data_IF_815395176128
#
_entry.id   IF_815395176128
#
_cell.length_a   1.000
_cell.length_b   1.000
_cell.length_c   1.000
_cell.angle_alpha   90.00
_cell.angle_beta   90.00
_cell.angle_gamma   90.00
#
_symmetry.space_group_name_H-M   'P 1'
#
loop_
_entity.id
_entity.type
_entity.pdbx_description
1 polymer ?
#
# COMPACT_ATOMS: atom_id res chain seq x y z
N UNK A 1 -13.97 -12.20 -6.46
CA UNK A 1 -12.56 -11.79 -6.46
C UNK A 1 -11.83 -10.94 -5.95
N UNK A 2 -11.06 -11.44 -4.71
CA UNK A 2 -10.86 -9.73 -4.10
C UNK A 2 -9.62 -8.82 -5.15
N UNK A 3 -9.85 -7.99 -5.14
CA UNK A 3 -9.46 -6.83 -5.86
C UNK A 3 -8.53 -5.85 -4.94
N UNK A 4 -6.74 -5.61 -5.26
CA UNK A 4 -5.83 -5.41 -4.53
C UNK A 4 -5.09 -3.83 -5.42
N UNK A 5 -5.50 -2.73 -4.61
CA UNK A 5 -5.00 -1.82 -4.88
C UNK A 5 -3.54 -1.10 -4.64
N UNK A 6 -2.79 -1.36 -5.45
CA UNK A 6 -1.37 -1.10 -4.88
C UNK A 6 -0.81 0.39 -5.95
N UNK A 7 -0.38 1.47 -5.10
CA UNK A 7 -0.89 2.65 -5.16
C UNK A 7 0.51 3.08 -4.73
N UNK A 8 1.52 3.77 -5.66
CA UNK A 8 2.72 4.56 -5.61
C UNK A 8 3.08 5.45 -5.61
N UNK A 9 3.79 6.57 -4.99
CA UNK A 9 4.15 7.71 -5.44
C UNK A 9 6.02 7.73 -4.98
N UNK A 10 6.69 7.69 -6.12
CA UNK A 10 8.35 7.49 -6.11
C UNK A 10 8.45 8.87 -6.79
N UNK A 11 9.78 9.18 -6.47
CA UNK A 11 10.62 10.25 -7.02
C UNK A 11 11.96 9.63 -7.50
N UNK A 12 12.82 9.12 -6.82
CA UNK A 12 14.26 8.48 -7.22
C UNK A 12 13.74 7.42 -8.01
N UNK A 13 12.65 6.89 -8.36
CA UNK A 13 12.35 5.05 -8.81
C UNK A 13 12.22 3.74 -8.11
N UNK A 14 13.08 4.52 -6.04
CA UNK A 14 13.15 3.55 -5.52
C UNK A 14 11.90 2.74 -4.77
N UNK A 15 11.18 3.47 -4.57
CA UNK A 15 9.54 2.89 -4.20
C UNK A 15 8.71 2.35 -5.34
N UNK A 16 8.99 2.67 -6.57
CA UNK A 16 8.59 2.10 -7.64
C UNK A 16 8.80 0.83 -8.31
N UNK A 17 10.00 0.52 -7.50
CA UNK A 17 11.05 -0.82 -7.56
C UNK A 17 10.14 -1.36 -6.77
N UNK A 18 10.19 -0.87 -4.99
CA UNK A 18 9.28 -1.71 -4.06
C UNK A 18 7.93 -2.16 -4.95
N UNK A 19 7.26 -1.02 -5.52
CA UNK A 19 5.70 -1.56 -5.88
C UNK A 19 5.65 -2.98 -7.06
N UNK A 20 6.61 -2.51 -7.69
CA UNK A 20 6.71 -3.50 -9.15
C UNK A 20 6.76 -4.56 -8.23
N UNK A 21 7.29 -5.31 -7.10
CA UNK A 21 8.08 -6.44 -6.69
C UNK A 21 7.00 -6.84 -5.64
N UNK A 22 6.15 -5.96 -5.27
CA UNK A 22 4.93 -5.88 -4.17
C UNK A 22 3.53 -6.34 -5.01
N UNK A 23 3.79 -6.27 -6.11
CA UNK A 23 2.70 -6.60 -7.29
C UNK A 23 2.89 -7.94 -8.06
N UNK A 24 4.42 -8.24 -7.99
CA UNK A 24 4.45 -9.42 -8.91
C UNK A 24 3.88 -10.29 -7.90
N UNK A 25 4.40 -10.11 -6.21
CA UNK A 25 4.43 -11.17 -5.51
C UNK A 25 2.84 -11.52 -5.18
N UNK A 26 2.31 -10.42 -5.29
CA UNK A 26 0.55 -10.51 -5.55
C UNK A 26 -0.04 -11.24 -5.94
N UNK A 27 0.40 -11.39 -7.49
CA UNK A 27 0.17 -11.43 -8.75
C UNK A 27 0.20 -13.28 -8.96
N UNK A 28 0.98 -13.78 -7.91
CA UNK A 28 1.48 -15.36 -7.75
C UNK A 28 0.12 -15.85 -7.27
N UNK A 29 -0.58 -15.10 -6.54
CA UNK A 29 -2.02 -15.98 -5.92
C UNK A 29 -2.84 -15.98 -6.83
N UNK A 30 -3.52 -16.93 -6.64
CA UNK A 30 -4.32 -17.49 -7.48
C UNK A 30 -5.87 -16.95 -7.13
N UNK A 31 -6.82 -16.12 -7.78
CA UNK A 31 -8.28 -15.10 -6.99
C UNK A 31 -7.91 -14.32 -6.58
N UNK A 32 -7.20 -13.27 -7.03
CA UNK A 32 -6.72 -11.98 -6.58
C UNK A 32 -6.63 -11.08 -8.04
N UNK A 33 -7.07 -9.89 -8.25
CA UNK A 33 -6.82 -8.56 -9.16
C UNK A 33 -6.21 -7.64 -8.32
N UNK A 34 -4.87 -7.67 -9.25
CA UNK A 34 -4.27 -6.72 -8.65
C UNK A 34 -3.78 -5.37 -9.95
N UNK A 35 -3.93 -4.33 -9.40
CA UNK A 35 -4.10 -3.28 -10.41
C UNK A 35 -2.72 -2.24 -9.22
N UNK A 36 -1.76 -2.04 -10.13
CA UNK A 36 -0.46 -1.16 -9.82
C UNK A 36 -0.62 -0.02 -10.49
N UNK A 37 -1.12 1.19 -9.88
CA UNK A 37 -0.54 2.50 -10.62
C UNK A 37 -0.08 3.63 -9.49
N UNK A 38 0.13 4.60 -10.23
CA UNK A 38 0.39 6.24 -9.08
C UNK A 38 -0.37 7.36 -9.40
N UNK A 39 -1.36 6.79 -9.34
CA UNK A 39 -2.53 7.79 -9.34
C UNK A 39 -3.94 7.24 -9.09
N UNK A 40 -4.61 7.75 -8.26
CA UNK A 40 -6.12 7.48 -8.10
C UNK A 40 -6.76 8.74 -7.35
N UNK A 41 -8.07 8.69 -7.74
CA UNK A 41 -9.38 9.46 -7.30
C UNK A 41 -10.02 8.51 -6.25
N UNK A 42 -10.17 9.42 -4.86
CA UNK A 42 -10.84 9.16 -3.92
C UNK A 42 -12.29 7.64 -4.07
N UNK A 43 -12.88 7.45 -5.42
CA UNK A 43 -14.23 6.93 -5.51
C UNK A 43 -13.32 5.77 -5.87
N UNK A 44 -12.35 5.94 -7.07
CA UNK A 44 -11.78 4.57 -6.98
C UNK A 44 -11.61 3.79 -5.93
N UNK A 45 -11.18 4.43 -4.77
CA UNK A 45 -10.50 3.66 -3.20
C UNK A 45 -11.26 2.30 -3.20
N UNK A 46 -12.52 3.11 -3.18
CA UNK A 46 -13.98 2.12 -2.89
C UNK A 46 -14.42 0.71 -3.15
N UNK A 47 -13.72 0.89 -4.60
CA UNK A 47 -13.73 -0.64 -5.24
C UNK A 47 -12.74 -1.64 -5.03
N UNK A 48 -12.11 -1.14 -4.03
CA UNK A 48 -10.65 -2.72 -4.13
C UNK A 48 -11.23 -3.52 -2.68
N UNK A 49 -10.52 -4.01 -2.19
CA UNK A 49 -10.72 -4.55 -0.84
C UNK A 49 -9.26 -4.64 -0.32
N UNK A 50 -8.77 -4.04 -1.25
CA UNK A 50 -7.24 -4.33 -0.45
C UNK A 50 -6.46 -3.12 -0.99
N UNK A 51 -5.69 -2.01 -0.10
CA UNK A 51 -5.15 -0.69 -0.29
C UNK A 51 -3.47 -1.01 0.16
N UNK A 52 -2.66 -0.56 -1.10
CA UNK A 52 -1.47 -0.91 -0.14
C UNK A 52 -0.87 0.47 -0.83
N UNK A 53 -0.44 1.32 0.23
CA UNK A 53 0.49 2.65 -0.09
C UNK A 53 2.04 1.85 -0.17
N UNK A 54 2.69 3.06 -1.35
CA UNK A 54 4.00 3.10 -1.90
C UNK A 54 4.39 4.23 -1.63
N UNK A 55 5.13 4.63 -0.21
CA UNK A 55 5.44 5.56 -0.21
C UNK A 55 6.77 6.28 0.25
N UNK A 56 7.66 7.66 -0.54
CA UNK A 56 9.21 7.48 -0.05
C UNK A 56 8.92 8.33 1.28
N UNK A 57 9.85 8.63 1.94
CA UNK A 57 9.88 9.52 3.00
C UNK A 57 11.10 10.93 2.62
N UNK A 58 10.05 11.79 2.35
CA UNK A 58 10.90 13.23 2.03
C UNK A 58 10.65 14.02 3.63
N UNK A 59 11.98 14.60 4.04
CA UNK A 59 11.34 15.59 5.33
C UNK A 59 10.79 14.99 6.60
N UNK A 60 10.73 13.33 6.52
CA UNK A 60 10.43 12.82 7.92
C UNK A 60 8.73 13.05 7.63
N UNK A 61 8.42 13.11 6.16
CA UNK A 61 6.50 13.04 5.71
C UNK A 61 6.45 12.51 4.75
N UNK A 62 5.54 12.07 4.35
CA UNK A 62 4.94 11.34 2.76
C UNK A 62 4.64 12.20 1.79
N UNK A 63 4.35 12.22 0.58
CA UNK A 63 4.49 13.22 -0.41
C UNK A 63 2.87 13.93 -0.07
N UNK A 64 2.75 15.20 -0.40
CA UNK A 64 1.64 16.20 -1.00
C UNK A 64 0.47 15.25 -1.41
N UNK A 65 0.78 14.16 -3.02
CA UNK A 65 -0.59 13.87 -3.57
C UNK A 65 -0.69 12.95 -2.74
N UNK A 66 -0.14 12.04 -1.82
CA UNK A 66 -0.67 10.87 -1.17
C UNK A 66 -1.62 11.81 0.17
N UNK A 67 -1.37 12.80 0.70
CA UNK A 67 -1.92 13.36 1.83
C UNK A 67 -3.16 14.13 0.74
N UNK A 68 -2.94 14.50 0.13
CA UNK A 68 -4.64 15.38 -0.66
C UNK A 68 -5.44 14.20 -1.13
N UNK A 69 -5.01 12.88 -1.75
CA UNK A 69 -5.91 11.95 -1.71
C UNK A 69 -6.78 11.81 -0.28
N UNK A 70 -6.11 10.97 -0.08
CA UNK A 70 -6.73 10.81 1.64
C UNK A 70 -7.68 12.11 2.11
N UNK A 71 -6.81 13.22 2.22
CA UNK A 71 -7.72 14.36 2.78
C UNK A 71 -9.34 14.23 1.74
N UNK A 72 -8.96 14.38 0.84
CA UNK A 72 -10.32 14.32 -0.50
C UNK A 72 -11.14 12.79 -0.02
N UNK A 73 -10.44 12.34 0.18
CA UNK A 73 -11.28 10.53 0.39
C UNK A 73 -12.16 11.25 1.61
N UNK A 74 -11.52 11.30 2.93
CA UNK A 74 -12.42 11.66 3.94
C UNK A 74 -13.03 13.02 3.67
N UNK A 75 -12.92 14.17 2.99
CA UNK A 75 -13.63 15.52 2.91
C UNK A 75 -15.40 14.70 1.64
N UNK A 76 -15.13 13.45 1.59
CA UNK A 76 -15.97 13.15 0.28
C UNK A 76 -17.16 11.94 0.93
N UNK A 77 -16.23 11.31 2.30
CA UNK A 77 -17.18 10.18 3.14
C UNK A 77 -17.13 9.33 2.19
N UNK A 78 -15.84 8.59 1.86
CA UNK A 78 -15.67 7.42 1.27
C UNK A 78 -15.25 6.50 2.37
N UNK A 79 -16.15 5.28 1.85
CA UNK A 79 -16.24 4.53 3.03
C UNK A 79 -15.04 3.43 2.73
N UNK A 80 -14.08 2.89 3.12
CA UNK A 80 -12.79 2.43 3.57
C UNK A 80 -13.36 1.54 4.93
N UNK A 81 -13.77 1.44 5.54
CA UNK A 81 -13.91 0.77 6.85
C UNK A 81 -13.80 -0.72 6.55
N UNK A 82 -12.83 -1.48 7.37
CA UNK A 82 -12.65 -2.87 7.20
C UNK A 82 -12.07 -3.32 6.23
N UNK A 83 -11.74 -2.39 5.22
CA UNK A 83 -11.07 -2.93 4.27
C UNK A 83 -9.28 -3.33 4.31
N UNK A 84 -8.25 -4.03 3.71
CA UNK A 84 -7.33 -4.57 4.23
C UNK A 84 -6.28 -2.72 4.10
N UNK A 85 -5.76 -2.63 4.41
CA UNK A 85 -4.66 -1.67 4.70
C UNK A 85 -3.03 -1.65 5.01
N UNK A 86 -2.13 -1.52 4.43
CA UNK A 86 -0.33 -2.03 4.13
C UNK A 86 0.08 -0.69 3.49
N UNK A 87 1.63 -0.34 4.01
CA UNK A 87 2.19 0.52 2.88
C UNK A 87 3.71 0.32 3.50
N UNK A 88 4.36 0.15 2.43
CA UNK A 88 5.78 0.37 2.08
C UNK A 88 6.56 1.47 1.58
N UNK A 89 7.47 1.75 1.78
CA UNK A 89 8.96 2.65 1.31
C UNK A 89 9.94 2.17 1.47
N UNK A 90 10.92 3.15 0.02
CA UNK A 90 12.23 3.49 0.26
C UNK A 90 12.51 4.62 1.43
N UNK A 91 13.52 4.82 1.96
CA UNK A 91 13.88 6.00 3.08
C UNK A 91 15.58 6.35 2.74
N UNK A 92 16.38 7.03 3.03
CA UNK A 92 17.69 7.05 3.16
C UNK A 92 17.77 7.39 4.67
N UNK A 93 17.00 8.56 5.24
CA UNK A 93 17.45 8.61 6.37
C UNK A 93 16.59 8.33 7.69
N UNK A 94 15.41 8.13 7.41
CA UNK A 94 14.33 8.03 8.09
C UNK A 94 12.98 7.65 7.52
N UNK A 95 11.81 6.03 7.98
CA UNK A 95 10.95 5.63 7.32
C UNK A 95 9.80 6.08 8.22
N UNK A 96 9.97 7.36 8.45
CA UNK A 96 8.79 7.95 8.99
C UNK A 96 7.19 8.10 8.28
N UNK A 97 7.34 7.78 6.47
CA UNK A 97 6.05 8.21 5.39
C UNK A 97 5.17 7.06 5.47
N UNK A 98 5.60 5.79 5.52
CA UNK A 98 4.56 4.71 5.18
C UNK A 98 4.35 4.47 6.93
N UNK A 99 4.63 4.90 8.21
CA UNK A 99 4.12 4.68 9.46
C UNK A 99 3.14 6.08 9.45
N UNK A 100 3.04 7.20 9.01
CA UNK A 100 2.10 8.33 8.84
C UNK A 100 1.08 7.52 7.87
N UNK A 101 0.89 7.24 6.99
CA UNK A 101 0.09 7.09 6.22
C UNK A 101 -0.66 5.72 7.14
N UNK A 102 0.28 4.73 7.93
CA UNK A 102 -0.46 4.01 8.41
C UNK A 102 -1.82 4.23 9.89
N UNK A 103 -1.32 5.58 9.79
CA UNK A 103 -1.84 6.20 10.96
C UNK A 103 -3.65 6.53 10.48
N UNK A 104 -3.14 7.17 9.10
CA UNK A 104 -4.31 7.68 8.36
C UNK A 104 -5.19 6.76 8.34
N UNK A 105 -4.31 5.56 7.30
CA UNK A 105 -6.20 4.47 6.79
C UNK A 105 -6.58 3.58 8.40
N UNK A 106 -5.47 3.39 9.54
CA UNK A 106 -6.18 2.90 10.51
C UNK A 106 -6.99 4.05 11.85
N UNK A 107 -6.76 5.00 11.69
CA UNK A 107 -7.88 6.04 13.15
C UNK A 107 -8.61 6.67 11.86
N UNK A 108 -8.39 7.33 10.79
CA UNK A 108 -9.32 7.68 10.18
C UNK A 108 -10.32 7.04 9.05
N UNK A 109 -9.96 6.27 8.56
CA UNK A 109 -10.72 5.47 8.10
C UNK A 109 -10.88 3.88 8.46
N UNK A 110 -10.51 3.84 9.42
CA UNK A 110 -10.50 2.65 10.17
C UNK A 110 -10.33 0.56 9.52
N UNK A 111 -9.20 0.88 8.60
CA UNK A 111 -8.84 -0.01 7.57
C UNK A 111 -8.24 -1.01 9.12
N UNK A 112 -8.17 -2.39 8.15
CA UNK A 112 -7.81 -3.22 9.09
C UNK A 112 -6.53 -3.61 8.61
N UNK A 113 -5.76 -2.70 9.34
CA UNK A 113 -4.33 -2.40 8.65
C UNK A 113 -2.81 -3.64 9.35
N UNK A 114 -1.88 -4.10 8.24
CA UNK A 114 -1.07 -4.52 8.71
C UNK A 114 -0.11 -4.14 8.61
N UNK A 115 0.67 -4.61 10.26
CA UNK A 115 1.80 -3.80 10.62
C UNK A 115 2.64 -4.89 11.26
N UNK A 116 4.18 -4.05 10.89
CA UNK A 116 4.42 -3.04 10.78
C UNK A 116 4.83 -2.87 9.53
N UNK A 117 4.63 -1.48 8.62
CA UNK A 117 5.21 -1.10 7.44
C UNK A 117 6.22 -1.86 6.76
N UNK A 118 6.22 -2.21 5.55
CA UNK A 118 7.51 -3.12 4.76
C UNK A 118 8.26 -1.50 4.45
N UNK A 119 9.64 -1.11 5.03
CA UNK A 119 10.80 -0.03 4.95
C UNK A 119 11.88 -0.75 4.41
N UNK A 120 12.50 -0.12 3.19
CA UNK A 120 13.96 -0.51 2.64
C UNK A 120 14.17 0.74 2.57
N UNK A 121 15.72 0.63 2.77
CA UNK A 121 16.70 1.61 3.19
C UNK A 121 17.52 1.92 2.04
N UNK A 122 17.41 3.01 1.08
CA UNK A 122 18.20 3.38 0.35
C UNK A 122 17.44 2.95 -1.38
N UNK A 123 18.44 2.17 -2.10
CA UNK A 123 17.61 1.25 -3.17
C UNK A 123 17.85 -0.10 -2.90
N UNK A 124 16.62 -0.70 -3.24
CA UNK A 124 16.31 -2.24 -2.76
C UNK A 124 17.54 -3.22 -3.56
N UNK A 125 17.78 -3.83 -2.85
CA UNK A 125 19.25 -5.00 -3.32
C UNK A 125 17.86 -6.05 -3.35
N UNK A 126 18.30 -7.27 -4.44
CA UNK A 126 17.51 -8.36 -4.29
C UNK A 126 17.11 -8.85 -3.13
N UNK A 127 17.65 -9.07 -1.99
CA UNK A 127 17.37 -9.48 -1.19
C UNK A 127 16.06 -9.11 -0.32
N UNK A 128 15.85 -7.48 -0.19
CA UNK A 128 14.80 -6.54 -0.33
C UNK A 128 13.69 -6.81 -0.98
N UNK A 129 14.27 -7.24 -2.62
CA UNK A 129 13.00 -6.87 -3.47
C UNK A 129 12.48 -8.41 -2.88
N UNK A 130 12.94 -9.69 -2.55
CA UNK A 130 12.06 -10.82 -2.39
C UNK A 130 11.18 -10.30 -1.14
N UNK A 131 11.66 -9.49 -0.30
CA UNK A 131 10.90 -9.37 1.02
C UNK A 131 9.24 -8.73 0.81
N UNK A 132 10.28 -7.95 -0.50
CA UNK A 132 8.63 -6.97 -1.14
C UNK A 132 7.30 -7.92 -1.73
N UNK A 133 8.37 -8.72 -2.50
CA UNK A 133 7.23 -9.60 -3.56
C UNK A 133 6.53 -10.53 -2.00
N UNK A 134 7.03 -11.13 -1.44
CA UNK A 134 6.63 -11.89 0.05
C UNK A 134 5.88 -11.33 0.41
N UNK A 135 5.97 -9.91 0.71
CA UNK A 135 5.05 -8.74 1.29
C UNK A 135 3.64 -8.78 0.53
N UNK A 136 3.57 -8.46 -0.73
CA UNK A 136 2.24 -8.70 -1.60
C UNK A 136 1.74 -10.03 -1.59
N UNK A 137 2.65 -11.57 -1.15
CA UNK A 137 2.02 -12.21 -1.60
C UNK A 137 1.38 -12.71 -0.36
N UNK A 138 1.70 -12.38 0.93
CA UNK A 138 1.10 -12.59 1.84
C UNK A 138 0.05 -11.85 2.09
N UNK A 139 -0.29 -10.38 1.93
CA UNK A 139 -1.80 -9.68 1.63
C UNK A 139 -2.66 -10.28 0.87
N UNK A 140 -1.88 -10.93 -0.16
CA UNK A 140 -3.08 -11.30 -1.33
C UNK A 140 -3.68 -13.29 -0.78
N UNK A 141 -2.82 -13.85 -0.22
CA UNK A 141 -2.85 -14.70 0.29
C UNK A 141 -4.39 -14.58 1.63
N UNK A 142 -4.34 -13.43 2.06
CA UNK A 142 -4.99 -13.38 3.63
C UNK A 142 -6.47 -13.00 2.90
N UNK A 143 -6.13 -12.07 1.95
CA UNK A 143 -7.78 -11.41 1.54
C UNK A 143 -8.51 -12.96 0.76
N UNK A 144 -7.76 -14.07 -0.13
CA UNK A 144 -8.25 -15.30 -0.54
C UNK A 144 -8.84 -16.31 0.74
N UNK A 145 -8.53 -15.88 2.21
CA UNK A 145 -8.48 -16.64 2.90
C UNK A 145 -9.92 -16.21 3.78
N UNK A 146 -9.74 -14.85 3.53
CA UNK A 146 -10.67 -14.52 4.29
C UNK A 146 -12.27 -14.50 3.41
N UNK A 147 -12.12 -14.39 2.23
CA UNK A 147 -12.95 -14.87 1.55
C UNK A 147 -13.82 -16.15 1.44
N UNK A 148 -12.85 -17.28 1.54
CA UNK A 148 -13.47 -18.31 1.93
C UNK A 148 -14.02 -18.98 3.31
N UNK A 149 -13.99 -18.12 4.48
CA UNK A 149 -14.04 -18.28 5.44
C UNK A 149 -15.78 -17.62 5.56
N UNK A 150 -16.41 -16.99 4.02
CA UNK A 150 -17.95 -16.68 4.39
C UNK A 150 -18.29 -17.89 3.51
#
# INVERSE_FOLDING_TARGET
MPKILILYYSRTGNTEKMANAVAEGARTVQGVDVELTYHATPEQLKEFDAIIVGTPTYHHDTTLDIKMLFEEAAAKNINLKGKVGATFGSYGWSGEAPKLVIEILKNKFEMNVTEPPLLIRYTPDPAGLEKCKEFGRRIAEGLVKAQHRH
#
